data_IF_406301918922
#
_entry.id   IF_406301918922
#
_cell.length_a   1.000
_cell.length_b   1.000
_cell.length_c   1.000
_cell.angle_alpha   90.00
_cell.angle_beta   90.00
_cell.angle_gamma   90.00
#
_symmetry.space_group_name_H-M   'P 1'
#
loop_
_entity.id
_entity.type
_entity.pdbx_description
1 polymer ?
#
# COMPACT_ATOMS: atom_id res chain seq x y z
N UNK A 1 -13.12 15.29 4.75
CA UNK A 1 -11.87 14.47 3.73
C UNK A 1 -10.98 13.60 5.55
N UNK A 2 -11.68 12.59 5.94
CA UNK A 2 -10.86 11.58 6.99
C UNK A 2 -9.74 11.29 6.81
N UNK A 3 -8.79 11.77 7.47
CA UNK A 3 -7.47 11.35 7.48
C UNK A 3 -7.21 9.79 7.54
N UNK A 4 -6.81 9.09 6.13
CA UNK A 4 -6.74 7.44 6.32
C UNK A 4 -5.54 7.55 6.06
N UNK A 5 -5.27 7.08 6.95
CA UNK A 5 -3.08 6.56 7.19
C UNK A 5 -2.95 5.39 5.95
N UNK A 6 -2.81 5.86 5.37
CA UNK A 6 -2.32 4.73 4.07
C UNK A 6 -0.64 4.16 4.40
N UNK A 7 -0.30 4.46 5.60
CA UNK A 7 1.60 4.26 5.62
C UNK A 7 1.00 4.09 7.32
N UNK A 8 1.77 3.15 7.14
CA UNK A 8 2.17 2.55 8.63
C UNK A 8 3.66 2.13 8.73
N UNK A 9 4.27 2.51 10.22
CA UNK A 9 5.74 2.57 10.80
C UNK A 9 5.35 1.31 11.14
N UNK A 10 6.30 0.37 10.98
CA UNK A 10 7.00 -0.76 12.15
C UNK A 10 7.99 -0.78 12.00
N UNK A 11 8.98 -0.78 13.51
CA UNK A 11 10.16 -1.33 14.41
C UNK A 11 10.20 -2.29 14.01
N UNK A 12 11.41 -3.07 13.68
CA UNK A 12 12.41 -3.94 13.71
C UNK A 12 13.81 -3.87 14.71
N UNK A 13 13.62 -4.40 15.87
CA UNK A 13 15.20 -4.89 16.12
C UNK A 13 16.41 -4.79 15.45
N UNK A 14 17.69 -4.07 15.31
CA UNK A 14 18.64 -4.61 14.84
C UNK A 14 19.28 -5.84 16.10
N UNK A 15 19.19 -7.40 15.54
CA UNK A 15 19.56 -8.18 16.11
C UNK A 15 20.57 -8.04 16.81
N UNK A 16 21.58 -7.81 15.83
CA UNK A 16 23.29 -8.33 16.30
C UNK A 16 23.91 -6.90 16.87
N UNK A 17 23.14 -5.91 17.24
CA UNK A 17 23.70 -4.42 18.26
C UNK A 17 22.71 -4.75 18.99
N UNK A 18 21.39 -4.79 19.09
CA UNK A 18 20.43 -5.42 20.79
C UNK A 18 20.60 -6.67 21.56
N UNK A 19 21.08 -7.22 20.43
CA UNK A 19 21.22 -9.05 20.80
C UNK A 19 23.29 -8.60 21.43
N UNK A 20 23.98 -8.28 21.22
CA UNK A 20 25.19 -8.12 21.93
C UNK A 20 24.98 -7.01 23.50
N UNK A 21 23.75 -5.96 22.93
CA UNK A 21 23.74 -4.92 24.21
C UNK A 21 22.93 -5.51 25.49
N UNK A 22 21.95 -6.49 25.43
CA UNK A 22 20.80 -6.97 26.17
C UNK A 22 20.92 -8.72 26.40
N UNK A 23 21.26 -9.16 25.13
CA UNK A 23 21.99 -10.51 25.68
C UNK A 23 20.56 -11.25 25.75
N UNK A 24 20.32 -12.01 27.04
CA UNK A 24 19.34 -12.79 27.67
C UNK A 24 18.26 -12.17 27.48
N UNK A 25 18.06 -10.54 27.69
CA UNK A 25 16.90 -10.07 27.49
C UNK A 25 16.47 -9.54 26.13
N UNK A 26 17.24 -9.50 25.24
CA UNK A 26 16.91 -9.38 23.82
C UNK A 26 15.58 -9.56 23.63
N UNK A 27 15.26 -10.85 23.86
CA UNK A 27 13.78 -11.72 23.69
C UNK A 27 12.61 -10.63 23.89
N UNK A 28 13.22 -9.80 24.92
CA UNK A 28 12.08 -8.72 25.93
C UNK A 28 11.58 -7.41 25.06
N UNK A 29 12.74 -6.81 24.25
CA UNK A 29 12.86 -5.67 23.93
C UNK A 29 12.78 -6.01 22.94
N UNK A 30 12.89 -6.95 22.12
CA UNK A 30 11.99 -7.66 20.35
C UNK A 30 11.00 -7.64 20.27
N UNK A 31 10.40 -8.13 21.42
CA UNK A 31 8.75 -7.53 21.28
C UNK A 31 8.46 -6.62 21.94
N UNK A 32 9.24 -5.64 22.73
CA UNK A 32 8.31 -4.20 22.88
C UNK A 32 8.90 -3.47 21.83
N UNK A 33 9.74 -3.51 20.85
CA UNK A 33 10.02 -2.80 19.64
C UNK A 33 9.58 -2.84 18.75
N UNK A 34 8.71 -4.07 18.71
CA UNK A 34 7.64 -4.89 17.72
C UNK A 34 6.59 -4.42 17.86
N UNK A 35 6.38 -4.36 19.39
CA UNK A 35 4.78 -3.89 19.67
C UNK A 35 4.64 -2.09 19.78
N UNK A 36 6.00 -1.37 19.81
CA UNK A 36 5.49 0.14 19.27
C UNK A 36 4.22 0.57 18.07
N UNK A 37 3.68 1.13 18.06
CA UNK A 37 2.31 1.63 17.72
C UNK A 37 3.13 3.11 16.78
N UNK A 38 2.42 3.30 15.61
CA UNK A 38 2.81 4.36 14.87
C UNK A 38 2.98 5.79 15.02
N UNK A 39 2.55 6.41 15.90
CA UNK A 39 2.66 7.28 16.88
C UNK A 39 4.33 7.07 17.77
N UNK A 40 4.52 6.12 18.91
CA UNK A 40 5.24 6.08 18.84
C UNK A 40 6.87 6.11 18.29
N UNK A 41 6.36 5.38 16.48
CA UNK A 41 7.88 5.46 15.84
C UNK A 41 7.55 6.60 15.17
N UNK A 42 6.67 7.37 15.28
CA UNK A 42 6.63 8.55 14.28
C UNK A 42 7.92 9.10 15.18
N UNK A 43 7.40 9.69 16.67
CA UNK A 43 8.29 10.65 17.30
C UNK A 43 9.48 9.92 17.54
N UNK A 44 9.78 8.90 17.65
CA UNK A 44 11.19 8.08 18.02
C UNK A 44 11.76 8.60 16.68
N UNK A 45 11.26 8.14 15.56
CA UNK A 45 12.11 8.92 14.35
C UNK A 45 12.53 10.41 14.36
N UNK A 46 11.45 11.09 15.61
CA UNK A 46 11.86 12.98 15.06
C UNK A 46 12.64 12.42 16.13
N UNK A 47 12.60 12.24 17.18
CA UNK A 47 13.59 12.65 18.47
C UNK A 47 15.15 12.17 18.09
N UNK A 48 14.72 10.91 17.39
CA UNK A 48 16.42 10.03 17.14
C UNK A 48 16.80 9.29 18.74
N UNK A 49 15.77 9.13 19.65
CA UNK A 49 15.69 7.75 20.95
C UNK A 49 14.35 7.82 21.07
N UNK A 50 14.29 6.48 22.05
CA UNK A 50 13.53 5.95 22.45
C UNK A 50 13.50 5.59 23.71
N UNK A 51 13.05 5.77 24.93
CA UNK A 51 13.40 4.77 26.27
C UNK A 51 12.17 3.61 26.32
N UNK A 52 12.45 2.28 26.59
CA UNK A 52 11.93 1.19 26.54
C UNK A 52 12.39 0.88 27.71
N UNK A 53 11.22 0.47 29.20
CA UNK A 53 11.98 -0.16 30.05
C UNK A 53 13.10 0.30 30.69
N UNK A 54 13.02 1.14 30.87
CA UNK A 54 14.38 2.68 31.25
C UNK A 54 15.85 2.45 30.69
N UNK A 55 15.52 1.48 29.40
CA UNK A 55 17.09 2.04 28.60
C UNK A 55 16.75 2.72 27.24
N UNK A 56 17.54 3.79 27.09
CA UNK A 56 17.63 4.48 25.57
C UNK A 56 18.34 3.52 24.65
N UNK A 57 17.04 3.64 23.22
CA UNK A 57 17.43 3.05 22.47
C UNK A 57 17.37 4.22 21.30
N UNK A 58 18.03 3.89 20.11
CA UNK A 58 18.72 4.61 19.42
C UNK A 58 18.52 4.45 18.10
N UNK A 59 18.31 5.08 16.92
CA UNK A 59 17.67 4.87 15.73
C UNK A 59 18.44 4.06 14.91
N UNK A 60 19.90 3.77 15.43
CA UNK A 60 21.21 3.07 14.82
C UNK A 60 20.55 1.65 15.35
N UNK A 61 20.27 1.03 16.29
CA UNK A 61 19.69 -0.09 16.90
C UNK A 61 18.25 -0.35 16.25
N UNK A 62 17.71 0.55 15.88
CA UNK A 62 16.07 -0.29 15.13
C UNK A 62 15.95 -0.06 13.57
N UNK A 63 15.47 -0.86 13.06
CA UNK A 63 14.79 -0.88 11.44
C UNK A 63 13.92 -0.42 11.46
N UNK A 64 13.61 0.67 11.01
CA UNK A 64 12.27 1.60 11.08
C UNK A 64 11.68 1.17 9.70
N UNK A 65 10.84 0.19 9.62
CA UNK A 65 10.22 0.22 8.14
C UNK A 65 8.80 0.72 7.59
N UNK A 66 8.79 1.42 6.41
CA UNK A 66 7.58 2.48 6.04
C UNK A 66 6.50 1.07 5.35
N UNK A 67 5.65 0.77 5.73
CA UNK A 67 4.04 0.10 4.38
C UNK A 67 3.03 0.36 4.14
N UNK A 68 3.03 0.51 3.06
CA UNK A 68 1.42 0.84 2.66
C UNK A 68 -0.01 -0.32 3.38
N UNK A 69 -0.66 0.45 4.20
CA UNK A 69 -1.48 -0.36 4.72
C UNK A 69 -2.96 0.04 4.03
N UNK A 70 -3.87 -1.01 3.51
CA UNK A 70 -4.85 -0.62 2.85
C UNK A 70 -6.16 -1.77 3.10
N UNK A 71 -6.89 -2.19 2.66
CA UNK A 71 -7.97 -2.59 1.55
C UNK A 71 -7.27 -3.37 0.69
N UNK A 72 -7.09 -4.38 0.03
CA UNK A 72 -5.62 -4.63 -1.05
C UNK A 72 -7.05 -4.87 -1.92
N UNK A 73 -8.05 -5.31 -1.74
CA UNK A 73 -9.73 -5.64 -2.09
C UNK A 73 -9.96 -4.19 -3.19
N UNK A 74 -9.77 -3.10 -2.11
CA UNK A 74 -10.19 -1.41 -2.77
C UNK A 74 -9.07 -0.59 -3.29
N UNK A 75 -8.48 -0.94 -3.09
CA UNK A 75 -6.78 0.33 -3.02
C UNK A 75 -5.85 -0.80 -3.61
N UNK A 76 -5.15 -0.40 -4.76
CA UNK A 76 -3.60 -0.70 -4.78
C UNK A 76 -2.48 0.41 -4.47
N UNK A 77 -1.84 0.03 -3.96
CA UNK A 77 -1.06 1.34 -3.44
C UNK A 77 0.92 0.94 -4.23
N UNK A 78 1.77 2.17 -3.94
CA UNK A 78 2.74 1.91 -4.18
C UNK A 78 3.66 2.63 -3.62
N UNK A 79 5.08 2.31 -3.35
CA UNK A 79 6.03 3.06 -2.16
C UNK A 79 7.01 3.60 -2.76
N UNK A 80 7.64 4.67 -3.06
CA UNK A 80 9.01 5.18 -3.48
C UNK A 80 9.78 6.41 -2.76
N UNK A 81 10.74 5.45 -1.97
CA UNK A 81 11.31 6.35 -0.94
C UNK A 81 10.49 7.50 0.07
N UNK A 82 10.38 8.58 0.31
CA UNK A 82 9.29 9.17 0.96
C UNK A 82 8.08 9.26 0.65
N UNK A 83 7.65 9.12 -1.00
CA UNK A 83 6.24 8.89 -1.28
C UNK A 83 5.57 7.64 -1.29
N UNK A 84 4.27 7.61 -1.23
CA UNK A 84 3.11 6.55 -1.32
C UNK A 84 2.03 7.21 -2.11
N UNK A 85 1.93 6.57 -3.21
CA UNK A 85 0.43 6.32 -4.45
C UNK A 85 -0.31 5.72 -4.15
N UNK A 86 -1.65 5.79 -3.65
CA UNK A 86 -2.60 4.99 -3.61
C UNK A 86 -3.42 5.20 -4.56
N UNK A 87 -4.10 4.02 -5.49
CA UNK A 87 -5.09 4.16 -6.36
C UNK A 87 -6.45 3.46 -5.47
N UNK A 88 -8.20 3.83 -5.89
CA UNK A 88 -9.40 2.87 -5.70
C UNK A 88 -9.13 2.22 -7.03
N UNK A 89 -8.83 1.06 -6.56
CA UNK A 89 -9.50 0.18 -7.69
C UNK A 89 -10.43 -0.59 -7.43
N UNK A 90 -11.74 -0.47 -6.57
CA UNK A 90 -12.89 -0.79 -6.53
C UNK A 90 -13.95 -0.45 -7.75
N UNK A 91 -13.76 -1.49 -8.62
CA UNK A 91 -14.88 -1.74 -9.81
C UNK A 91 -16.20 -1.23 -8.98
N UNK A 92 -16.92 -0.59 -9.81
CA UNK A 92 -18.41 0.00 -9.32
C UNK A 92 -19.24 -0.42 -10.48
N UNK A 93 -20.45 -0.52 -10.52
CA UNK A 93 -21.69 -1.22 -11.35
C UNK A 93 -21.08 0.13 -12.46
N UNK A 94 -21.05 1.45 -12.31
CA UNK A 94 -21.19 2.22 -13.22
C UNK A 94 -19.90 1.93 -14.13
N UNK A 95 -19.04 1.95 -13.70
CA UNK A 95 -17.60 1.42 -14.38
C UNK A 95 -17.89 0.34 -15.14
N UNK A 96 -18.37 -1.32 -14.70
CA UNK A 96 -18.58 -2.26 -15.35
C UNK A 96 -19.55 -1.91 -16.96
N UNK A 97 -20.71 -0.95 -16.30
CA UNK A 97 -21.46 -0.85 -17.62
C UNK A 97 -20.74 -0.22 -18.93
N UNK A 98 -19.74 0.58 -18.15
CA UNK A 98 -18.75 1.29 -18.86
C UNK A 98 -17.93 0.43 -19.66
N UNK A 99 -17.06 -0.26 -19.09
CA UNK A 99 -16.27 -1.28 -19.79
C UNK A 99 -17.23 -2.08 -21.00
N UNK A 100 -18.18 -2.51 -20.38
CA UNK A 100 -19.08 -3.66 -21.31
C UNK A 100 -19.42 -2.82 -22.44
N UNK A 101 -20.00 -1.50 -22.48
CA UNK A 101 -20.47 -0.62 -23.47
C UNK A 101 -19.18 -0.48 -24.34
N UNK A 102 -17.94 0.00 -23.99
CA UNK A 102 -16.86 -0.17 -24.72
C UNK A 102 -16.12 -1.09 -25.69
N UNK A 103 -16.10 -2.54 -24.65
CA UNK A 103 -15.89 -4.16 -25.00
C UNK A 103 -17.12 -3.93 -26.63
N UNK A 104 -18.42 -4.11 -25.90
CA UNK A 104 -19.32 -4.36 -27.57
C UNK A 104 -19.02 -3.11 -28.42
N UNK A 105 -18.54 -2.14 -27.94
CA UNK A 105 -18.41 -0.87 -29.23
C UNK A 105 -17.39 -1.17 -30.00
N UNK A 106 -16.14 -1.86 -29.37
CA UNK A 106 -14.61 -1.88 -30.04
C UNK A 106 -14.76 -3.52 -30.60
N UNK A 107 -15.76 -4.03 -30.37
CA UNK A 107 -16.02 -5.44 -31.46
C UNK A 107 -16.70 -5.07 -32.26
N UNK A 108 -18.22 -4.23 -32.17
CA UNK A 108 -18.71 -3.98 -33.36
C UNK A 108 -18.04 -3.37 -34.60
N UNK A 109 -17.22 -2.33 -34.15
CA UNK A 109 -16.56 -1.10 -34.87
C UNK A 109 -14.76 -1.97 -35.80
N UNK A 110 -14.62 -3.26 -35.25
CA UNK A 110 -13.59 -4.03 -35.26
C UNK A 110 -14.42 -5.13 -36.57
N UNK A 111 -15.50 -5.88 -36.29
CA UNK A 111 -16.14 -6.31 -37.58
C UNK A 111 -16.56 -5.74 -38.59
N UNK A 112 -16.97 -4.25 -38.16
CA UNK A 112 -16.80 -3.39 -39.24
C UNK A 112 -15.87 -3.56 -40.57
N UNK A 113 -14.90 -2.96 -39.83
CA UNK A 113 -13.51 -2.35 -40.70
C UNK A 113 -12.96 -4.23 -41.34
N UNK A 114 -13.27 -5.21 -40.66
CA UNK A 114 -12.78 -6.69 -41.35
C UNK A 114 -14.00 -6.84 -42.54
N UNK A 115 -15.31 -6.92 -42.31
CA UNK A 115 -15.95 -6.77 -43.21
C UNK A 115 -16.14 -5.57 -44.54
N UNK A 116 -15.41 -4.56 -44.21
CA UNK A 116 -15.05 -3.84 -45.14
C UNK A 116 -16.34 -2.56 -45.60
N UNK A 117 -17.19 -2.40 -43.89
CA UNK A 117 -18.23 -1.65 -43.61
C UNK A 117 -17.88 -0.05 -43.54
N UNK A 118 -18.34 1.19 -43.68
CA UNK A 118 -18.00 2.56 -43.64
C UNK A 118 -19.20 2.58 -42.43
N UNK A 119 -18.76 3.68 -41.33
CA UNK A 119 -19.58 3.98 -40.19
C UNK A 119 -21.39 4.14 -40.35
N UNK A 120 -21.70 4.95 -41.98
CA UNK A 120 -22.86 5.40 -41.96
C UNK A 120 -23.60 3.68 -42.60
N UNK A 121 -23.16 2.63 -42.98
CA UNK A 121 -24.04 1.26 -43.13
C UNK A 121 -25.00 1.27 -41.93
N UNK A 122 -25.99 1.02 -42.24
CA UNK A 122 -26.83 0.02 -40.99
C UNK A 122 -26.44 -1.38 -40.93
N UNK A 123 -26.88 -1.54 -40.12
CA UNK A 123 -26.23 -3.11 -39.18
C UNK A 123 -26.92 -3.61 -38.22
N UNK A 124 -27.50 -4.77 -38.62
CA UNK A 124 -28.21 -5.68 -37.17
C UNK A 124 -27.15 -6.38 -36.58
N UNK A 125 -27.20 -6.35 -35.21
CA UNK A 125 -26.68 -6.85 -34.11
C UNK A 125 -27.27 -7.80 -33.05
N UNK A 126 -27.08 -8.91 -33.30
CA UNK A 126 -27.25 -9.94 -32.52
C UNK A 126 -26.66 -10.52 -31.10
N UNK A 127 -26.87 -10.04 -30.14
CA UNK A 127 -26.55 -10.59 -28.59
C UNK A 127 -26.73 -11.44 -27.99
#
# INVERSE_FOLDING_TARGET
MLKKNWVKFTAEPNGRKLGRRFGKRFREFNKLIRELDHNSISEFKTNGSIVINDEKITLDEVIINRGFVANKTKYAGMEEGPVTVVINIELTPELLEEYYTREITNRVMRLRKEAGLIPSDQIEIFL
#
